data_IF_299038052358
#
_entry.id   IF_299038052358
#
_cell.length_a   1.000
_cell.length_b   1.000
_cell.length_c   1.000
_cell.angle_alpha   90.00
_cell.angle_beta   90.00
_cell.angle_gamma   90.00
#
_symmetry.space_group_name_H-M   'P 1'
#
loop_
_entity.id
_entity.type
_entity.pdbx_description
1 polymer ?
#
# COMPACT_ATOMS: atom_id res chain seq x y z
N UNK A 1 4.30 -11.82 2.64
CA UNK A 1 2.87 -11.32 1.64
C UNK A 1 3.44 -12.17 0.74
N UNK A 2 2.46 -12.39 0.07
CA UNK A 2 2.36 -12.68 -1.27
C UNK A 2 2.01 -11.83 -2.33
N UNK A 3 3.13 -11.18 -2.70
CA UNK A 3 2.28 -10.18 -3.85
C UNK A 3 1.78 -10.78 -5.55
N UNK A 4 2.23 -12.04 -5.58
CA UNK A 4 1.84 -12.99 -7.16
C UNK A 4 0.93 -12.94 -7.29
N UNK A 5 -0.08 -13.17 -5.85
CA UNK A 5 -1.76 -13.85 -6.04
C UNK A 5 -2.36 -12.55 -6.05
N UNK A 6 -1.70 -11.14 -6.22
CA UNK A 6 -2.51 -9.87 -6.27
C UNK A 6 -3.15 -9.74 -7.67
N UNK A 7 -3.62 -8.87 -8.30
CA UNK A 7 -3.93 -8.70 -9.61
C UNK A 7 -3.35 -6.95 -9.76
N UNK A 8 -2.74 -7.11 -10.87
CA UNK A 8 -2.23 -5.91 -11.65
C UNK A 8 -2.70 -4.40 -11.12
N UNK A 9 -4.18 -4.10 -10.98
CA UNK A 9 -4.33 -2.85 -10.39
C UNK A 9 -4.49 -2.81 -9.05
N UNK A 10 -4.69 -3.97 -8.04
CA UNK A 10 -4.16 -3.54 -6.81
C UNK A 10 -2.44 -3.13 -6.82
N UNK A 11 -1.45 -4.00 -7.31
CA UNK A 11 -0.26 -3.47 -7.42
C UNK A 11 0.08 -2.28 -7.85
N UNK A 12 -0.38 -1.75 -8.94
CA UNK A 12 -0.41 -0.31 -9.73
C UNK A 12 -0.93 0.57 -8.57
N UNK A 13 -2.05 -0.05 -7.55
CA UNK A 13 -2.57 1.35 -6.14
C UNK A 13 -1.69 1.43 -5.53
N UNK A 14 -0.98 0.30 -5.08
CA UNK A 14 0.01 -0.01 -3.82
C UNK A 14 0.79 0.85 -4.50
N UNK A 15 1.78 0.88 -5.84
CA UNK A 15 2.96 2.17 -6.13
C UNK A 15 2.21 3.00 -6.12
N UNK A 16 0.99 3.83 -6.37
CA UNK A 16 0.47 4.67 -6.69
C UNK A 16 0.78 5.71 -5.06
N UNK A 17 0.09 4.87 -3.85
CA UNK A 17 -0.23 4.92 -2.59
C UNK A 17 0.68 4.90 -1.88
N UNK A 18 1.88 4.37 -2.18
CA UNK A 18 3.50 4.42 -1.43
C UNK A 18 4.47 4.98 -2.32
N UNK A 19 4.12 5.37 -3.23
CA UNK A 19 4.47 6.80 -4.64
C UNK A 19 6.15 5.89 -5.02
N UNK A 20 5.87 4.50 -5.19
CA UNK A 20 7.30 3.78 -5.58
C UNK A 20 7.89 4.15 -7.01
N UNK A 21 9.03 4.43 -7.08
CA UNK A 21 10.04 4.88 -8.41
C UNK A 21 9.99 3.52 -8.94
N UNK A 22 8.75 3.52 -10.01
CA UNK A 22 9.01 2.73 -11.43
C UNK A 22 7.98 3.21 -11.98
N UNK A 23 8.05 2.76 -13.15
CA UNK A 23 7.36 3.14 -14.23
C UNK A 23 6.15 3.13 -14.35
N UNK A 24 5.02 4.00 -15.07
CA UNK A 24 3.19 3.68 -14.71
C UNK A 24 2.87 3.12 -15.86
N UNK A 25 3.51 2.17 -16.62
CA UNK A 25 3.03 1.02 -17.63
C UNK A 25 4.02 -0.34 -16.99
N UNK A 26 4.87 -0.26 -15.97
CA UNK A 26 5.41 -1.55 -15.81
C UNK A 26 4.39 -2.68 -15.57
N UNK A 27 5.48 -4.12 -15.91
CA UNK A 27 4.82 -5.47 -16.13
C UNK A 27 4.36 -5.88 -14.73
N UNK A 28 3.56 -6.50 -14.33
CA UNK A 28 3.25 -7.23 -13.25
C UNK A 28 4.23 -7.98 -12.42
N UNK A 29 4.70 -8.60 -13.09
CA UNK A 29 6.19 -8.82 -11.97
C UNK A 29 7.11 -7.87 -11.80
N UNK A 30 7.52 -6.75 -12.75
CA UNK A 30 8.47 -5.70 -12.10
C UNK A 30 7.19 -4.88 -11.03
N UNK A 31 6.24 -4.77 -10.90
CA UNK A 31 5.36 -4.54 -9.54
C UNK A 31 5.50 -5.33 -8.79
N UNK A 32 5.76 -6.32 -8.40
CA UNK A 32 5.56 -7.54 -7.46
C UNK A 32 7.47 -7.37 -6.96
N UNK A 33 8.12 -7.29 -7.84
CA UNK A 33 9.10 -7.31 -7.03
C UNK A 33 9.71 -5.96 -6.46
N UNK A 34 8.74 -4.47 -6.94
CA UNK A 34 9.00 -3.59 -6.07
C UNK A 34 8.05 -3.17 -5.23
N UNK A 35 6.85 -3.79 -5.06
CA UNK A 35 6.08 -4.10 -3.90
C UNK A 35 6.76 -4.98 -2.85
N UNK A 36 7.35 -5.97 -2.89
CA UNK A 36 8.11 -7.26 -1.92
C UNK A 36 9.45 -6.25 -1.67
N UNK A 37 10.16 -5.54 -2.34
CA UNK A 37 11.36 -4.39 -2.02
C UNK A 37 11.04 -3.83 -0.68
N UNK A 38 9.57 -3.19 -1.22
CA UNK A 38 9.15 -1.89 -0.27
C UNK A 38 8.58 -2.70 1.29
N UNK A 39 7.82 -3.39 0.80
CA UNK A 39 7.19 -3.90 2.02
C UNK A 39 8.37 -4.65 3.25
N UNK A 40 9.28 -5.36 2.62
CA UNK A 40 10.27 -6.00 3.40
C UNK A 40 11.11 -4.70 4.44
N UNK A 41 11.33 -3.12 4.00
CA UNK A 41 11.87 -2.48 4.67
C UNK A 41 10.60 -1.88 5.38
N UNK A 42 9.62 -1.55 5.31
CA UNK A 42 8.64 -1.13 5.97
C UNK A 42 8.22 -1.20 7.35
N UNK A 43 9.23 -0.46 8.18
CA UNK A 43 8.42 -0.68 9.85
C UNK A 43 7.01 -0.33 10.10
N UNK A 44 6.42 -0.90 10.76
CA UNK A 44 5.34 -0.80 11.53
C UNK A 44 4.99 -0.52 12.91
N UNK A 45 4.33 0.45 12.77
CA UNK A 45 3.56 1.30 14.35
C UNK A 45 2.73 0.73 14.88
N UNK A 46 2.90 -0.83 16.08
CA UNK A 46 1.60 -1.94 15.93
C UNK A 46 0.25 -0.55 16.45
N UNK A 47 0.62 -0.20 17.30
CA UNK A 47 -0.64 0.81 18.12
C UNK A 47 -1.23 1.93 17.44
N UNK A 48 -0.37 2.49 16.45
CA UNK A 48 -1.16 3.33 15.36
C UNK A 48 -1.66 2.95 13.99
N UNK A 49 -1.29 1.06 13.79
CA UNK A 49 -1.50 0.93 12.74
C UNK A 49 -3.14 0.05 13.35
N UNK A 50 -3.51 -0.63 14.23
CA UNK A 50 -4.45 -0.90 14.86
C UNK A 50 -5.21 -0.47 14.94
N UNK A 51 -5.28 1.13 15.93
CA UNK A 51 -5.80 2.15 15.92
C UNK A 51 -6.55 2.67 14.84
N UNK A 52 -5.69 3.45 13.55
CA UNK A 52 -6.17 3.66 11.99
C UNK A 52 -6.81 2.32 11.54
N UNK A 53 -6.91 1.53 11.51
CA UNK A 53 -7.55 -0.05 11.24
C UNK A 53 -9.00 0.09 11.83
N UNK A 54 -8.96 0.05 13.25
CA UNK A 54 -10.08 0.00 13.74
C UNK A 54 -11.19 1.45 14.03
N UNK A 55 -10.29 2.32 13.52
CA UNK A 55 -11.31 3.81 13.06
C UNK A 55 -11.85 3.66 12.52
N UNK A 56 -10.82 2.82 11.02
CA UNK A 56 -11.30 2.92 9.49
C UNK A 56 -12.51 2.39 9.55
N UNK A 57 -12.49 1.13 9.82
CA UNK A 57 -13.49 -0.06 9.97
C UNK A 57 -15.04 0.52 10.55
N UNK A 58 -14.75 1.56 11.73
CA UNK A 58 -15.93 1.39 12.45
C UNK A 58 -17.25 3.13 12.09
N UNK A 59 -15.66 3.89 10.93
CA UNK A 59 -16.30 5.30 10.67
C UNK A 59 -17.07 4.96 8.96
N UNK A 60 -16.95 3.86 8.63
CA UNK A 60 -17.45 3.41 7.35
C UNK A 60 -16.97 4.42 5.92
N UNK A 61 -15.48 5.10 6.57
CA UNK A 61 -14.63 6.38 6.12
C UNK A 61 -14.12 5.62 4.99
N UNK A 62 -14.29 4.62 4.30
CA UNK A 62 -13.78 3.43 3.07
C UNK A 62 -13.47 4.70 1.93
N UNK A 63 -12.03 5.43 1.62
CA UNK A 63 -11.62 6.29 0.70
C UNK A 63 -11.30 7.76 1.41
N UNK A 64 -11.79 8.22 1.77
CA UNK A 64 -10.88 9.68 2.29
C UNK A 64 -9.79 9.49 2.88
N UNK A 65 -8.52 9.65 2.74
CA UNK A 65 -7.45 9.93 3.22
C UNK A 65 -7.40 11.25 3.54
N UNK A 66 -6.97 11.51 4.69
CA UNK A 66 -7.09 13.22 5.50
C UNK A 66 -5.31 13.15 4.50
N UNK A 67 -5.79 14.19 4.01
CA UNK A 67 -4.63 14.84 3.08
C UNK A 67 -3.44 15.54 4.27
N UNK A 68 -2.36 14.54 4.27
CA UNK A 68 -0.83 14.86 4.61
C UNK A 68 -0.90 15.50 5.85
N UNK A 69 -0.50 14.49 7.15
CA UNK A 69 0.67 15.57 8.05
C UNK A 69 2.25 14.67 8.50
N UNK A 70 2.95 14.88 7.49
CA UNK A 70 4.34 14.80 7.10
C UNK A 70 4.82 15.41 6.44
#
# INVERSE_FOLDING_TARGET
MDFNSLNIHVLRKYRQVFKLNIKARSSKDELVVAATRHFSGHLVDEVDTIARFLYTVHSNKVGKRPLSII
#
